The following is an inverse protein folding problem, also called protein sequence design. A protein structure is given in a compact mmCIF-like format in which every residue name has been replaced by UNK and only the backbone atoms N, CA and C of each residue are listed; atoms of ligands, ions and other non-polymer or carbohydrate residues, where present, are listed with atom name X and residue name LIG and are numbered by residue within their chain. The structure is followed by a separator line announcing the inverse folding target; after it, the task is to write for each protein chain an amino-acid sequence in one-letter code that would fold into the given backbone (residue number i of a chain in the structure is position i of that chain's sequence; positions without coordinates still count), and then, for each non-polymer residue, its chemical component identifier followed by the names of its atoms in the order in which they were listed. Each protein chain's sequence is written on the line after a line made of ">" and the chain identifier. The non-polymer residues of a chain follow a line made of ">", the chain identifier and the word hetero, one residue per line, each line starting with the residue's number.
data_IF_019443011531
#
_entry.id   IF_019443011531
#
_cell.length_a   1.000
_cell.length_b   1.000
_cell.length_c   1.000
_cell.angle_alpha   90.00
_cell.angle_beta   90.00
_cell.angle_gamma   90.00
#
_symmetry.space_group_name_H-M   'P 1'
#
loop_
_entity.id
_entity.type
_entity.pdbx_description
1 polymer ?
#
# COMPACT_ATOMS: atom_id res chain seq x y z
N UNK A 1 -13.56 27.67 5.35
CA UNK A 1 -13.24 26.38 5.41
C UNK A 1 -12.10 25.88 5.48
N UNK A 2 -11.03 25.99 4.72
CA UNK A 2 -9.85 25.29 4.24
C UNK A 2 -8.96 24.49 5.20
N UNK A 3 -8.92 24.56 6.73
CA UNK A 3 -8.08 24.40 7.54
C UNK A 3 -8.58 22.91 8.45
N UNK A 4 -9.44 22.64 8.45
CA UNK A 4 -9.73 21.23 8.55
C UNK A 4 -9.85 20.02 7.47
N UNK A 5 -10.09 20.57 6.16
CA UNK A 5 -9.28 19.73 5.76
C UNK A 5 -7.73 19.65 5.11
N UNK A 6 -7.27 20.55 5.01
CA UNK A 6 -5.55 20.18 5.57
C UNK A 6 -5.45 19.36 6.73
N UNK A 7 -6.00 19.49 7.92
CA UNK A 7 -5.27 18.63 9.00
C UNK A 7 -5.78 17.74 9.13
N UNK A 8 -6.98 16.96 8.19
CA UNK A 8 -7.50 15.87 7.64
C UNK A 8 -6.84 15.19 7.06
N UNK A 9 -5.88 15.80 6.11
CA UNK A 9 -4.51 15.24 4.88
C UNK A 9 -3.40 14.98 6.02
N UNK A 10 -3.40 15.93 6.60
CA UNK A 10 -2.02 15.97 7.39
C UNK A 10 -2.10 14.41 8.45
N UNK A 11 -2.90 14.10 9.01
CA UNK A 11 -3.48 12.96 9.83
C UNK A 11 -3.06 11.80 9.09
N UNK A 12 -4.16 11.47 7.90
CA UNK A 12 -3.48 10.27 6.75
C UNK A 12 -2.11 10.67 6.78
N UNK A 13 -1.12 11.59 5.84
CA UNK A 13 0.49 11.42 6.12
C UNK A 13 0.81 11.11 7.04
N UNK A 14 0.69 11.90 8.09
CA UNK A 14 1.26 10.80 9.63
C UNK A 14 0.89 9.60 9.73
N UNK A 15 -0.62 8.79 9.91
CA UNK A 15 -0.62 7.57 10.40
C UNK A 15 -0.16 6.92 8.82
N UNK A 16 -0.15 6.98 7.40
CA UNK A 16 0.87 6.29 6.82
C UNK A 16 2.60 6.00 7.08
N UNK A 17 2.98 7.27 7.44
CA UNK A 17 4.56 7.14 8.05
C UNK A 17 4.02 6.25 9.07
N UNK A 18 3.66 6.34 10.35
CA UNK A 18 3.69 5.90 11.44
C UNK A 18 3.92 4.27 11.40
N UNK A 19 2.80 3.64 10.02
CA UNK A 19 2.66 2.68 9.44
C UNK A 19 3.92 1.90 8.84
N UNK A 20 4.93 3.09 7.95
CA UNK A 20 5.68 2.27 7.61
C UNK A 20 6.84 2.17 8.66
N UNK A 21 6.45 3.01 9.64
CA UNK A 21 8.07 3.01 10.74
C UNK A 21 7.75 1.83 11.45
N UNK A 22 6.84 1.49 11.36
CA UNK A 22 6.36 0.25 12.09
C UNK A 22 6.86 -1.07 11.54
N UNK A 23 6.28 -1.18 10.19
CA UNK A 23 6.97 -2.07 9.67
C UNK A 23 8.41 -2.11 9.18
N UNK A 24 8.99 -1.32 8.97
CA UNK A 24 10.64 -0.93 9.19
C UNK A 24 11.10 -1.14 11.01
N UNK A 25 10.57 -1.16 11.71
CA UNK A 25 10.90 -1.54 13.06
C UNK A 25 10.92 -3.33 13.60
N UNK A 26 9.58 -3.91 12.32
CA UNK A 26 9.80 -5.69 12.23
C UNK A 26 10.36 -6.18 11.56
N UNK A 27 11.40 -5.11 10.65
CA UNK A 27 13.02 -5.29 9.87
C UNK A 27 12.12 -5.59 8.68
N UNK A 28 10.80 -4.95 7.89
CA UNK A 28 10.41 -5.52 7.04
C UNK A 28 10.67 -4.23 6.53
N UNK A 29 11.21 -4.14 5.27
CA UNK A 29 11.36 -3.30 4.05
C UNK A 29 10.21 -3.12 3.41
N UNK A 30 9.14 -2.08 3.40
CA UNK A 30 7.97 -2.40 2.29
C UNK A 30 8.51 -2.18 1.02
N UNK A 31 9.20 -1.01 0.85
CA UNK A 31 9.77 -0.63 -0.67
C UNK A 31 10.98 -2.13 -1.23
N UNK A 32 10.50 -3.10 -0.09
CA UNK A 32 11.73 -4.04 -0.41
C UNK A 32 11.30 -5.96 -0.57
N UNK A 33 9.34 -5.39 -0.26
CA UNK A 33 8.40 -6.78 -0.11
C UNK A 33 7.62 -6.78 -1.42
N UNK A 34 7.93 -7.50 -2.59
CA UNK A 34 7.79 -7.81 -3.54
C UNK A 34 7.15 -8.79 -4.03
N UNK A 35 5.79 -8.89 -4.00
CA UNK A 35 5.03 -10.01 -3.99
C UNK A 35 5.10 -11.61 -4.33
N UNK A 36 6.02 -11.89 -2.93
CA UNK A 36 7.26 -12.72 -2.29
C UNK A 36 6.38 -13.10 -1.05
N UNK A 37 6.10 -14.31 -0.87
CA UNK A 37 6.08 -15.37 -1.20
C UNK A 37 4.79 -16.46 -1.10
N UNK A 38 4.15 -17.42 -2.28
CA UNK A 38 3.00 -18.02 -1.90
C UNK A 38 2.11 -18.67 -2.98
N UNK A 39 2.38 -17.97 -4.22
CA UNK A 39 1.27 -18.53 -5.16
C UNK A 39 2.18 -18.05 -6.99
N UNK A 40 3.12 -18.78 -7.23
CA UNK A 40 3.49 -18.61 -8.14
C UNK A 40 3.29 -19.15 -9.31
N UNK A 41 1.80 -18.39 -9.78
CA UNK A 41 1.26 -18.93 -11.05
C UNK A 41 0.94 -18.17 -11.74
N UNK A 42 1.02 -16.26 -10.79
CA UNK A 42 0.81 -15.08 -11.64
C UNK A 42 1.53 -14.16 -10.76
N UNK A 43 2.12 -13.35 -11.80
CA UNK A 43 3.08 -12.60 -11.90
C UNK A 43 2.53 -11.43 -11.01
N UNK A 44 3.45 -11.22 -9.99
CA UNK A 44 3.60 -9.60 -9.34
C UNK A 44 2.72 -9.32 -10.50
N UNK A 45 1.80 -8.53 -9.72
CA UNK A 45 1.08 -7.67 -11.00
C UNK A 45 0.38 -5.98 -9.64
N UNK A 46 1.17 -4.93 -10.73
CA UNK A 46 0.61 -3.66 -9.80
C UNK A 46 -1.12 -3.45 -9.31
N UNK A 47 -1.47 -3.07 -8.43
CA UNK A 47 -2.35 -2.80 -7.55
C UNK A 47 -2.95 -2.09 -9.21
N UNK A 48 -4.57 -2.56 -9.81
CA UNK A 48 -5.14 -1.68 -10.67
C UNK A 48 -6.25 -1.17 -9.86
N UNK A 49 -6.42 -0.12 -10.91
CA UNK A 49 -7.59 0.89 -10.90
C UNK A 49 -8.94 -0.13 -11.50
N UNK A 50 -10.12 0.55 -10.93
CA UNK A 50 -11.61 0.12 -11.85
C UNK A 50 -11.06 -0.42 -12.93
N UNK A 51 -10.40 0.78 -13.63
CA UNK A 51 -10.34 1.09 -15.30
C UNK A 51 -9.18 0.10 -15.78
N UNK A 52 -8.79 -0.93 -15.29
CA UNK A 52 -7.49 -1.15 -15.36
C UNK A 52 -6.19 -0.72 -15.50
N UNK A 53 -6.16 0.51 -14.63
CA UNK A 53 -4.70 1.20 -15.17
C UNK A 53 -4.11 0.96 -13.54
N UNK A 54 -2.77 0.88 -13.80
CA UNK A 54 -2.19 0.74 -12.68
C UNK A 54 -2.11 1.90 -11.92
N UNK A 55 -1.83 1.49 -10.56
CA UNK A 55 -1.36 2.77 -9.42
C UNK A 55 0.20 2.62 -9.68
N UNK A 56 0.37 4.10 -9.03
CA UNK A 56 2.41 4.17 -9.25
C UNK A 56 2.19 5.28 -7.58
N UNK A 57 3.59 4.76 -7.36
CA UNK A 57 4.22 5.84 -6.62
C UNK A 57 3.57 5.16 -4.96
N UNK A 58 3.29 6.14 -4.17
CA UNK A 58 3.28 5.50 -2.76
C UNK A 58 1.67 4.08 -2.31
N UNK A 59 0.83 4.82 -3.39
CA UNK A 59 -0.08 3.95 -3.44
C UNK A 59 0.11 2.77 -3.91
N UNK A 60 1.27 2.42 -4.70
CA UNK A 60 1.60 0.91 -4.69
C UNK A 60 1.79 -0.11 -3.54
N UNK A 61 2.45 1.11 -2.46
CA UNK A 61 3.33 0.37 -1.58
C UNK A 61 1.57 0.19 -0.20
N UNK A 62 1.41 1.48 0.21
CA UNK A 62 -0.11 0.79 0.52
C UNK A 62 -1.21 0.05 0.59
N UNK A 63 -1.18 -0.14 -0.97
CA UNK A 63 -2.51 -1.34 -1.42
C UNK A 63 -2.01 -2.41 -1.51
N UNK A 64 -0.22 -2.42 -1.53
CA UNK A 64 -0.08 -4.30 -0.72
C UNK A 64 -0.02 -4.49 0.06
N UNK A 65 0.86 -3.21 1.39
CA UNK A 65 0.63 -3.75 2.54
C UNK A 65 -0.85 -4.04 3.05
N UNK A 66 -2.29 -2.57 2.45
CA UNK A 66 -3.44 -3.54 2.54
C UNK A 66 -3.75 -4.83 2.41
N UNK A 67 -3.19 -5.20 1.12
CA UNK A 67 -3.50 -6.70 0.55
C UNK A 67 -3.26 -7.80 1.23
N UNK A 68 -1.87 -7.28 2.10
CA UNK A 68 -0.79 -8.41 2.69
C UNK A 68 -1.75 -8.33 4.19
N UNK A 69 -1.82 -7.12 4.71
CA UNK A 69 -2.33 -7.19 6.05
C UNK A 69 -4.14 -8.20 6.13
N UNK A 70 -4.81 -7.99 5.46
CA UNK A 70 -6.43 -8.31 5.09
C UNK A 70 -6.35 -9.70 4.15
N UNK A 71 -5.08 -10.17 3.70
CA UNK A 71 -5.39 -11.55 3.35
C UNK A 71 -5.81 -11.35 1.45
N UNK A 72 -5.88 -9.84 1.10
CA UNK A 72 -6.77 -10.27 -0.15
C UNK A 72 -5.74 -10.49 -1.46
N UNK A 73 -6.14 -11.48 -2.41
CA UNK A 73 -5.66 -11.92 -3.70
C UNK A 73 -5.71 -10.86 -5.33
N UNK A 74 -7.26 -10.50 -4.80
CA UNK A 74 -7.31 -9.34 -6.24
C UNK A 74 -6.33 -8.22 -6.29
N UNK A 75 -5.80 -8.22 -7.53
CA UNK A 75 -4.91 -6.80 -7.70
C UNK A 75 -5.99 -5.84 -7.95
N UNK A 76 -7.36 -6.15 -7.82
CA UNK A 76 -8.12 -4.96 -8.50
C UNK A 76 -8.43 -3.91 -7.46
N UNK A 77 -8.34 -3.12 -7.08
CA UNK A 77 -8.92 -2.09 -6.26
C UNK A 77 -9.87 -0.56 -7.03
#
# INVERSE_FOLDING_TARGET
>A
MSRSEEQSRADIYARITDRILADLEKGVRPWMQPWRSGNSSRGVTRPLRHNGLPYSGMNVLLLWSEAAARGFASPVW
#
